data_IF_983312673659
#
_entry.id   IF_983312673659
#
_cell.length_a   1.000
_cell.length_b   1.000
_cell.length_c   1.000
_cell.angle_alpha   90.00
_cell.angle_beta   90.00
_cell.angle_gamma   90.00
#
_symmetry.space_group_name_H-M   'P 1'
#
loop_
_entity.id
_entity.type
_entity.pdbx_description
1 polymer ?
#
# COMPACT_ATOMS: atom_id res chain seq x y z
N UNK A 1 -8.81 -1.77 18.55
CA UNK A 1 -8.32 -1.31 19.87
C UNK A 1 -7.63 -0.35 19.15
N UNK A 2 -7.39 1.05 19.75
CA UNK A 2 -6.34 1.77 19.21
C UNK A 2 -4.95 2.32 19.79
N UNK A 3 -4.01 1.42 19.49
CA UNK A 3 -2.78 1.69 20.54
C UNK A 3 -2.08 3.35 19.46
N UNK A 4 -1.70 4.00 20.85
CA UNK A 4 -0.70 5.17 20.77
C UNK A 4 0.39 5.17 19.94
N UNK A 5 1.04 5.29 19.25
CA UNK A 5 2.41 5.24 18.65
C UNK A 5 3.05 7.13 18.39
N UNK A 6 4.51 7.13 19.50
CA UNK A 6 4.78 8.00 18.96
C UNK A 6 5.78 8.27 18.25
N UNK A 7 6.15 8.85 17.53
CA UNK A 7 6.78 9.40 16.31
C UNK A 7 7.41 10.46 16.17
N UNK A 8 8.79 9.92 15.52
CA UNK A 8 10.14 11.06 15.87
C UNK A 8 9.77 11.58 14.09
N UNK A 9 9.52 12.53 13.64
CA UNK A 9 9.57 13.45 12.01
C UNK A 9 10.52 13.89 12.28
N UNK A 10 11.41 14.49 11.18
CA UNK A 10 12.60 15.08 10.46
C UNK A 10 11.12 16.81 10.28
N UNK A 11 11.91 17.70 10.44
CA UNK A 11 11.12 19.08 10.47
C UNK A 11 9.80 19.14 9.09
N UNK A 12 11.36 19.06 8.09
CA UNK A 12 10.62 19.00 6.72
C UNK A 12 9.49 18.13 6.66
N UNK A 13 9.39 17.26 7.05
CA UNK A 13 8.09 15.82 6.63
C UNK A 13 7.28 16.30 7.46
N UNK A 14 7.62 16.81 8.76
CA UNK A 14 6.03 17.52 9.74
C UNK A 14 5.41 18.64 8.92
N UNK A 15 6.40 19.29 8.54
CA UNK A 15 5.81 20.67 7.61
C UNK A 15 4.83 20.07 6.40
N UNK A 16 5.89 19.02 6.31
CA UNK A 16 5.02 19.03 4.35
C UNK A 16 3.45 18.11 5.02
N UNK A 17 3.79 17.30 6.01
CA UNK A 17 2.39 16.58 6.57
C UNK A 17 1.59 17.70 6.63
N UNK A 18 1.70 18.85 7.85
CA UNK A 18 0.49 19.90 8.04
C UNK A 18 0.20 20.67 6.89
N UNK A 19 0.82 20.80 5.65
CA UNK A 19 0.43 21.88 4.94
C UNK A 19 -0.39 20.85 4.41
N UNK A 20 -0.53 19.52 3.88
CA UNK A 20 -1.22 18.65 3.06
C UNK A 20 -2.48 18.25 3.71
N UNK A 21 -2.18 18.17 5.28
CA UNK A 21 -2.98 18.23 6.53
C UNK A 21 -4.53 19.45 5.94
N UNK A 22 -3.75 20.44 5.67
CA UNK A 22 -4.86 21.97 5.73
C UNK A 22 -5.52 21.59 4.58
N UNK A 23 -4.48 21.25 3.17
CA UNK A 23 -5.32 21.07 2.03
C UNK A 23 -6.39 20.32 1.72
N UNK A 24 -6.44 19.04 2.40
CA UNK A 24 -7.49 17.96 2.03
C UNK A 24 -8.23 18.27 3.56
N UNK A 25 -8.01 18.82 4.61
CA UNK A 25 -9.37 19.73 5.28
C UNK A 25 -9.46 18.83 6.63
N UNK A 26 -8.59 17.85 6.80
CA UNK A 26 -8.43 16.84 8.02
C UNK A 26 -6.80 16.65 8.82
N UNK A 27 -7.51 15.86 9.60
CA UNK A 27 -6.10 16.07 11.27
C UNK A 27 -4.89 15.58 10.15
N UNK A 28 -3.65 15.91 11.08
CA UNK A 28 -2.65 14.93 10.91
C UNK A 28 -2.10 13.64 11.37
N UNK A 29 -3.10 13.23 11.80
CA UNK A 29 -3.27 12.40 12.59
C UNK A 29 -3.99 11.19 11.59
N UNK A 30 -5.00 11.46 10.98
CA UNK A 30 -5.88 10.90 9.99
C UNK A 30 -5.14 10.81 8.86
N UNK A 31 -4.43 11.83 8.64
CA UNK A 31 -3.40 11.60 7.12
C UNK A 31 -2.48 10.63 7.23
N UNK A 32 -1.64 10.44 8.42
CA UNK A 32 -0.98 9.56 8.88
C UNK A 32 -1.12 7.97 8.40
N UNK A 33 -2.75 8.13 9.56
CA UNK A 33 -3.09 6.40 9.30
C UNK A 33 -3.66 5.93 8.03
N UNK A 34 -4.44 6.78 6.90
CA UNK A 34 -4.34 6.81 5.67
C UNK A 34 -2.96 6.41 5.11
N UNK A 35 -2.06 7.15 5.39
CA UNK A 35 -0.91 7.01 4.35
C UNK A 35 -0.35 5.18 4.98
N UNK A 36 -0.20 5.56 5.52
CA UNK A 36 -0.03 3.87 6.75
C UNK A 36 -0.27 2.91 6.07
N UNK A 37 -2.11 2.94 5.91
CA UNK A 37 -3.20 2.03 5.55
C UNK A 37 -2.62 1.74 3.81
N UNK A 38 -2.47 2.31 3.16
CA UNK A 38 -2.07 2.44 1.84
C UNK A 38 -0.49 2.74 1.34
N UNK A 39 0.70 2.51 2.23
CA UNK A 39 2.00 1.97 2.18
C UNK A 39 1.34 0.50 2.35
N UNK A 40 0.68 0.09 3.62
CA UNK A 40 1.12 -1.76 4.12
C UNK A 40 0.45 -2.25 3.10
N UNK A 41 -1.22 -1.76 2.22
CA UNK A 41 -1.85 -2.35 1.24
C UNK A 41 -1.11 -2.74 -0.10
N UNK A 42 -0.42 -1.45 -0.71
CA UNK A 42 0.53 -2.07 -1.70
C UNK A 42 1.32 -2.86 -1.41
N UNK A 43 2.30 -2.82 -0.24
CA UNK A 43 3.33 -3.84 -0.05
C UNK A 43 2.79 -5.24 0.30
N UNK A 44 1.46 -5.37 0.78
CA UNK A 44 0.71 -6.36 1.09
C UNK A 44 -0.03 -6.94 -0.72
N UNK A 45 -0.04 -5.98 -1.37
CA UNK A 45 -0.52 -7.09 -3.14
C UNK A 45 0.83 -6.86 -3.95
N UNK A 46 2.08 -6.35 -3.48
CA UNK A 46 3.08 -6.78 -4.09
C UNK A 46 3.74 -7.96 -4.08
N UNK A 47 3.44 -8.29 -2.98
CA UNK A 47 4.25 -9.57 -1.97
C UNK A 47 3.28 -10.67 -2.39
N UNK A 48 1.62 -10.67 -2.78
CA UNK A 48 1.06 -11.04 -2.77
C UNK A 48 1.51 -11.68 -4.44
N UNK A 49 1.60 -10.62 -5.20
CA UNK A 49 2.23 -10.71 -6.41
C UNK A 49 3.16 -11.88 -6.62
N UNK A 50 3.48 -11.66 -5.94
CA UNK A 50 5.64 -11.95 -6.32
C UNK A 50 5.15 -13.46 -5.72
N UNK A 51 4.13 -14.28 -4.41
CA UNK A 51 4.04 -15.48 -4.70
C UNK A 51 3.20 -16.20 -5.72
N UNK A 52 2.12 -15.35 -6.25
CA UNK A 52 1.45 -16.02 -7.19
C UNK A 52 1.81 -15.85 -8.37
N UNK A 53 3.06 -15.04 -8.93
CA UNK A 53 4.21 -15.45 -10.14
C UNK A 53 4.84 -16.71 -10.07
N UNK A 54 5.35 -16.87 -8.95
CA UNK A 54 6.77 -18.35 -8.83
C UNK A 54 5.13 -19.20 -8.72
N UNK A 55 4.21 -19.56 -7.93
CA UNK A 55 3.26 -20.48 -8.23
C UNK A 55 3.10 -20.67 -9.65
N UNK A 56 2.85 -19.96 -11.01
CA UNK A 56 2.15 -19.53 -12.03
C UNK A 56 3.63 -20.38 -12.75
N UNK A 57 4.88 -19.97 -12.85
CA UNK A 57 6.26 -20.91 -13.08
C UNK A 57 6.44 -21.70 -12.44
N UNK A 58 6.36 -22.28 -11.64
CA UNK A 58 6.06 -23.86 -11.23
C UNK A 58 5.01 -24.47 -12.06
N UNK A 59 4.47 -24.21 -12.45
CA UNK A 59 2.90 -24.68 -13.04
C UNK A 59 2.89 -24.69 -14.30
N UNK A 60 4.14 -24.13 -15.03
CA UNK A 60 4.38 -23.49 -16.39
C UNK A 60 4.23 -22.36 -17.21
N UNK A 61 3.88 -21.42 -16.31
CA UNK A 61 3.46 -20.00 -16.22
C UNK A 61 2.00 -20.14 -17.13
N UNK A 62 2.02 -18.51 -16.87
CA UNK A 62 0.56 -18.51 -17.39
C UNK A 62 0.35 -16.98 -18.08
N UNK A 63 0.33 -17.07 -19.29
CA UNK A 63 0.14 -15.75 -20.44
C UNK A 63 -1.26 -15.29 -20.14
N UNK A 64 -1.70 -13.96 -20.53
CA UNK A 64 -2.61 -13.17 -20.40
C UNK A 64 -3.52 -14.13 -21.59
N UNK A 65 -3.31 -14.87 -22.78
CA UNK A 65 -3.99 -15.41 -23.64
C UNK A 65 -4.50 -16.92 -22.89
N UNK A 66 -3.58 -17.59 -22.81
CA UNK A 66 -4.09 -18.51 -21.55
C UNK A 66 -4.89 -18.31 -20.62
N UNK A 67 -5.00 -17.24 -19.91
CA UNK A 67 -6.02 -16.85 -18.48
C UNK A 67 -7.28 -16.63 -18.80
N UNK A 68 -7.21 -15.85 -20.83
CA UNK A 68 -8.66 -15.74 -21.36
C UNK A 68 -9.18 -17.02 -21.83
N UNK A 69 -8.25 -18.24 -22.51
CA UNK A 69 -8.58 -19.05 -22.50
C UNK A 69 -9.93 -19.68 -21.40
N UNK A 70 -9.20 -19.69 -20.32
CA UNK A 70 -9.59 -20.21 -19.36
C UNK A 70 -10.95 -19.95 -18.68
N UNK A 71 -11.64 -18.55 -19.05
CA UNK A 71 -12.49 -18.00 -18.09
C UNK A 71 -13.66 -17.42 -19.67
N UNK A 72 -12.97 -17.34 -20.47
CA UNK A 72 -14.18 -17.17 -21.77
C UNK A 72 -14.72 -18.42 -22.53
#
# INVERSE_FOLDING_TARGET
MKEAITLNLPADVRDSLEARSQIEAISSIELIERAVREYLLVRRLQTLREKMLKQADLQGGFTDEDIFEMVS
#
